data_IF_667543314299
#
_entry.id   IF_667543314299
#
_cell.length_a   1.000
_cell.length_b   1.000
_cell.length_c   1.000
_cell.angle_alpha   90.00
_cell.angle_beta   90.00
_cell.angle_gamma   90.00
#
_symmetry.space_group_name_H-M   'P 1'
#
loop_
_entity.id
_entity.type
_entity.pdbx_description
1 polymer ?
#
# COMPACT_ATOMS: atom_id res chain seq x y z
N UNK A 1 -9.87 -20.39 4.72
CA UNK A 1 -10.00 -20.13 4.97
C UNK A 1 -9.60 -19.03 5.15
N UNK A 2 -9.59 -18.30 4.87
CA UNK A 2 -9.30 -17.64 5.17
C UNK A 2 -9.79 -17.09 6.07
N UNK A 3 -9.21 -16.34 7.08
CA UNK A 3 -10.20 -16.13 7.83
C UNK A 3 -10.09 -14.93 8.03
N UNK A 4 -10.55 -14.07 8.66
CA UNK A 4 -10.98 -12.56 8.49
C UNK A 4 -10.01 -11.66 9.08
N UNK A 5 -8.77 -12.22 9.57
CA UNK A 5 -7.98 -12.13 9.79
C UNK A 5 -6.83 -12.06 8.60
N UNK A 6 -7.03 -12.69 7.31
CA UNK A 6 -6.38 -12.58 6.58
C UNK A 6 -6.80 -11.76 5.31
N UNK A 7 -8.17 -11.61 5.53
CA UNK A 7 -8.92 -10.71 4.66
C UNK A 7 -10.02 -9.66 5.34
N UNK A 8 -9.99 -8.81 5.82
CA UNK A 8 -10.87 -8.09 6.80
C UNK A 8 -11.51 -7.13 5.34
N UNK A 9 -12.63 -7.28 5.65
CA UNK A 9 -13.54 -6.13 4.64
C UNK A 9 -13.19 -4.92 4.10
N UNK A 10 -12.60 -4.30 4.86
CA UNK A 10 -12.02 -2.70 4.47
C UNK A 10 -10.50 -3.18 3.37
N UNK A 11 -10.38 -3.83 3.35
CA UNK A 11 -9.15 -4.58 2.72
C UNK A 11 -9.81 -5.03 1.02
N UNK A 12 -10.59 -6.10 1.22
CA UNK A 12 -11.06 -6.65 0.07
C UNK A 12 -12.48 -6.74 -0.29
N UNK A 13 -12.83 -5.60 -0.55
CA UNK A 13 -14.26 -5.13 -1.43
C UNK A 13 -13.68 -5.33 -2.37
N UNK A 14 -12.84 -5.63 -2.83
CA UNK A 14 -13.27 -6.21 -4.80
C UNK A 14 -12.88 -7.07 -4.85
N UNK A 15 -12.53 -8.07 -5.82
CA UNK A 15 -12.25 -9.22 -6.59
C UNK A 15 -10.79 -9.25 -5.91
N UNK A 16 -9.83 -8.49 -6.32
CA UNK A 16 -8.74 -8.92 -6.03
C UNK A 16 -8.02 -8.18 -4.55
N UNK A 17 -7.45 -9.14 -3.85
CA UNK A 17 -7.16 -8.87 -2.65
C UNK A 17 -5.63 -8.15 -2.71
N UNK A 18 -5.41 -7.17 -2.17
CA UNK A 18 -4.53 -6.17 -2.13
C UNK A 18 -3.05 -6.88 -2.11
N UNK A 19 -3.27 -8.00 -1.01
CA UNK A 19 -2.29 -8.58 -0.84
C UNK A 19 -2.07 -9.53 -2.14
N UNK A 20 -2.55 -10.62 -2.72
CA UNK A 20 -2.37 -11.22 -3.66
C UNK A 20 -2.20 -10.09 -5.05
N UNK A 21 -2.05 -9.24 -5.15
CA UNK A 21 -1.53 -8.06 -6.14
C UNK A 21 -0.43 -7.60 -5.75
N UNK A 22 0.05 -7.32 -4.48
CA UNK A 22 1.24 -7.22 -3.75
C UNK A 22 2.48 -8.14 -4.72
N UNK A 23 1.72 -9.42 -4.24
CA UNK A 23 2.47 -10.51 -4.17
C UNK A 23 2.61 -10.85 -5.82
N UNK A 24 1.28 -10.89 -6.55
CA UNK A 24 1.59 -11.03 -7.77
C UNK A 24 2.62 -9.65 -8.67
N UNK A 25 3.06 -8.70 -8.20
CA UNK A 25 3.10 -8.04 -9.08
C UNK A 25 4.81 -7.71 -8.64
N UNK A 26 5.34 -8.45 -7.27
CA UNK A 26 6.63 -8.57 -6.84
C UNK A 26 7.35 -6.99 -6.07
N UNK A 27 5.75 -6.76 -5.64
CA UNK A 27 6.65 -5.31 -5.16
C UNK A 27 7.13 -4.94 -3.98
N UNK A 28 8.10 -4.15 -3.81
CA UNK A 28 8.94 -4.25 -2.69
C UNK A 28 8.36 -3.77 -1.02
N UNK A 29 8.86 -3.71 -0.05
CA UNK A 29 8.20 -3.03 1.32
C UNK A 29 7.36 -1.98 0.90
N UNK A 30 8.01 -0.68 0.32
CA UNK A 30 7.73 0.42 0.26
C UNK A 30 6.59 0.45 -0.72
N UNK A 31 6.92 0.03 -2.11
CA UNK A 31 5.77 -0.37 -2.82
C UNK A 31 4.53 -0.63 -2.17
N UNK A 32 4.51 -1.57 -1.86
CA UNK A 32 3.61 -2.53 -1.37
C UNK A 32 2.67 -1.72 -0.42
N UNK A 33 3.60 -1.38 0.77
CA UNK A 33 2.90 -0.17 1.88
C UNK A 33 2.25 0.85 0.77
N UNK A 34 2.34 1.54 -0.10
CA UNK A 34 1.93 2.43 -0.97
C UNK A 34 0.76 2.21 -1.48
N UNK A 35 -0.02 0.82 -1.94
CA UNK A 35 -0.78 0.47 -2.70
C UNK A 35 -1.44 0.05 -1.32
N UNK A 36 -1.40 -0.23 -0.28
CA UNK A 36 -2.13 -1.09 0.71
C UNK A 36 -2.67 0.39 1.40
N UNK A 37 -2.27 1.17 1.35
CA UNK A 37 -2.50 2.45 1.91
C UNK A 37 -3.78 3.32 1.11
N UNK A 38 -3.16 3.25 -0.30
CA UNK A 38 -4.38 3.80 -1.24
C UNK A 38 -5.50 3.04 -1.12
N UNK A 39 -5.51 1.78 -1.12
CA UNK A 39 -6.40 0.69 -1.60
C UNK A 39 -7.66 0.92 0.26
N UNK A 40 -6.88 1.57 0.84
CA UNK A 40 -7.51 1.34 2.27
C UNK A 40 -8.50 3.05 2.62
N UNK A 41 -7.60 3.62 1.94
CA UNK A 41 -7.84 5.34 2.10
C UNK A 41 -9.77 5.68 2.34
N UNK A 42 -9.89 6.02 3.32
CA UNK A 42 -11.36 5.98 3.22
C UNK A 42 -12.52 4.74 3.48
N UNK A 43 -11.95 3.66 3.32
CA UNK A 43 -12.88 2.60 4.04
C UNK A 43 -12.61 1.92 4.95
N UNK A 44 -11.58 2.06 6.20
CA UNK A 44 -11.76 1.58 6.94
C UNK A 44 -12.23 2.54 8.01
N UNK A 45 -12.17 4.30 7.95
CA UNK A 45 -13.07 4.96 8.20
C UNK A 45 -11.70 6.54 7.88
N UNK A 46 -13.96 6.74 7.08
CA UNK A 46 -13.29 8.00 6.88
C UNK A 46 -12.64 8.97 7.11
N UNK A 47 -13.21 9.37 8.37
CA UNK A 47 -12.36 10.68 8.63
C UNK A 47 -10.82 10.77 8.52
N UNK A 48 -10.58 9.24 7.79
CA UNK A 48 -8.67 9.23 7.89
C UNK A 48 -8.20 9.22 6.53
N UNK A 49 -9.38 9.22 5.69
CA UNK A 49 -8.75 9.06 4.32
C UNK A 49 -7.61 9.63 3.71
N UNK A 50 -7.63 11.09 3.96
CA UNK A 50 -6.67 12.08 3.62
C UNK A 50 -4.91 11.25 4.33
N UNK A 51 -5.45 10.91 5.32
CA UNK A 51 -4.68 10.99 6.26
C UNK A 51 -3.53 9.24 5.70
N UNK A 52 -4.45 8.16 5.09
CA UNK A 52 -3.63 6.98 4.69
C UNK A 52 -3.21 7.24 3.42
N UNK A 53 -4.05 8.46 2.84
CA UNK A 53 -3.17 9.10 1.38
C UNK A 53 -2.11 9.55 1.56
N UNK A 54 -1.46 10.14 2.89
CA UNK A 54 -0.34 11.11 2.99
C UNK A 54 0.44 10.05 3.34
N UNK A 55 0.36 8.57 3.81
CA UNK A 55 1.21 7.94 4.36
C UNK A 55 1.78 7.25 2.92
N UNK A 56 0.52 6.91 2.22
CA UNK A 56 0.88 6.36 0.99
C UNK A 56 2.03 7.34 0.17
N UNK A 57 1.76 8.37 -0.04
CA UNK A 57 3.07 9.58 -0.54
C UNK A 57 4.25 9.48 0.42
N UNK A 58 4.22 9.15 1.52
CA UNK A 58 5.08 8.96 2.28
C UNK A 58 5.68 7.77 2.04
N UNK A 59 5.06 6.64 2.20
CA UNK A 59 5.93 5.59 1.35
C UNK A 59 6.54 5.78 -0.36
N UNK A 60 6.03 6.59 -1.11
CA UNK A 60 6.32 6.44 -2.41
C UNK A 60 7.26 7.96 -2.35
N UNK A 61 7.70 8.40 -1.26
CA UNK A 61 8.55 9.65 -1.56
C UNK A 61 9.92 8.86 -0.72
N UNK A 62 9.90 7.39 -0.06
CA UNK A 62 11.01 7.15 0.66
C UNK A 62 11.02 6.10 -0.86
N UNK A 63 10.74 5.56 -1.08
CA UNK A 63 11.42 4.49 -2.11
C UNK A 63 12.28 5.90 -3.36
N UNK A 64 11.36 6.58 -3.76
CA UNK A 64 12.14 7.23 -5.10
C UNK A 64 13.77 7.43 -4.11
N UNK A 65 13.66 8.50 -2.93
CA UNK A 65 15.03 8.78 -2.41
C UNK A 65 15.86 7.45 -2.09
N UNK A 66 15.47 6.44 -2.45
CA UNK A 66 16.15 4.45 -2.33
C UNK A 66 16.59 4.86 -3.36
N UNK A 67 15.57 5.35 -4.39
CA UNK A 67 15.83 4.82 -6.02
C UNK A 67 17.50 5.60 -6.01
N UNK A 68 17.27 7.04 -6.14
CA UNK A 68 18.41 8.36 -6.29
C UNK A 68 19.49 7.92 -5.18
N UNK A 69 18.97 7.26 -4.28
CA UNK A 69 20.44 7.05 -3.57
C UNK A 69 21.17 5.99 -4.51
N UNK A 70 20.67 4.79 -4.69
CA UNK A 70 21.22 4.02 -5.38
C UNK A 70 21.66 4.51 -6.72
N UNK A 71 20.86 4.89 -7.88
CA UNK A 71 21.11 5.47 -8.87
C UNK A 71 21.70 6.47 -9.83
N UNK A 72 21.53 7.72 -8.88
CA UNK A 72 21.96 9.03 -8.90
C UNK A 72 22.91 9.22 -8.37
N UNK A 73 22.94 8.25 -7.30
CA UNK A 73 24.25 8.96 -6.42
C UNK A 73 25.27 8.94 -7.34
N UNK A 74 24.83 8.36 -7.80
CA UNK A 74 25.95 8.91 -9.07
C UNK A 74 26.34 9.86 -8.55
#
# INVERSE_FOLDING_TARGET
MKEAVNSPSHYNDGKIEVIDYIEDKKLNFHRGNAVKYISRAGKKDPAKEVEDLRKAIWYLERECKRLEGENGKG
#
